data_IF_597414315408
#
_entry.id   IF_597414315408
#
_cell.length_a   1.000
_cell.length_b   1.000
_cell.length_c   1.000
_cell.angle_alpha   90.00
_cell.angle_beta   90.00
_cell.angle_gamma   90.00
#
_symmetry.space_group_name_H-M   'P 1'
#
loop_
_entity.id
_entity.type
_entity.pdbx_description
1 polymer ?
#
# COMPACT_ATOMS: atom_id res chain seq x y z
N UNK A 1 -9.90 5.85 -15.27
CA UNK A 1 -8.53 6.02 -14.12
C UNK A 1 -7.75 5.17 -15.01
N UNK A 2 -6.14 5.32 -15.51
CA UNK A 2 -5.17 4.79 -15.81
C UNK A 2 -4.42 4.55 -14.35
N UNK A 3 -3.63 3.25 -14.23
CA UNK A 3 -2.95 2.81 -13.19
C UNK A 3 -1.87 3.79 -12.84
N UNK A 4 -1.24 4.41 -13.53
CA UNK A 4 -0.61 5.41 -13.35
C UNK A 4 -0.84 6.54 -12.53
N UNK A 5 -2.02 7.03 -12.62
CA UNK A 5 -3.37 7.92 -12.17
C UNK A 5 -3.24 7.60 -10.56
N UNK A 6 -3.38 6.49 -10.91
CA UNK A 6 -3.80 6.23 -9.19
C UNK A 6 -1.97 6.09 -8.41
N UNK A 7 -1.74 5.50 -8.69
CA UNK A 7 -0.32 5.34 -8.04
C UNK A 7 0.17 6.84 -7.86
N UNK A 8 -0.08 7.63 -8.85
CA UNK A 8 0.82 9.07 -8.51
C UNK A 8 -0.35 10.06 -7.33
N UNK A 9 -1.75 9.27 -7.60
CA UNK A 9 -2.31 9.92 -6.21
C UNK A 9 -1.72 9.34 -4.92
N UNK A 10 -1.93 8.12 -5.16
CA UNK A 10 -1.05 7.32 -3.86
C UNK A 10 0.13 7.53 -2.48
N UNK A 11 1.35 8.27 -4.48
CA UNK A 11 2.57 8.27 -4.12
C UNK A 11 2.46 10.21 -3.48
N UNK A 12 1.69 10.78 -3.62
CA UNK A 12 1.41 12.38 -3.33
C UNK A 12 0.60 12.39 -2.03
N UNK A 13 -0.25 11.44 -1.60
CA UNK A 13 -1.04 11.85 -0.33
C UNK A 13 -0.20 10.74 0.98
N UNK A 14 0.49 10.08 0.10
CA UNK A 14 1.40 9.44 1.05
C UNK A 14 2.60 9.39 1.62
N UNK A 15 3.20 10.63 0.85
CA UNK A 15 4.45 11.30 0.92
C UNK A 15 5.62 10.33 0.04
N UNK A 16 5.67 9.47 -0.58
CA UNK A 16 6.03 8.21 -1.05
C UNK A 16 7.51 9.50 -2.14
N UNK A 17 8.12 9.11 -2.43
CA UNK A 17 9.18 9.42 -3.30
C UNK A 17 8.88 8.18 -4.83
N UNK A 18 9.69 6.62 -4.16
CA UNK A 18 9.36 6.22 -5.09
C UNK A 18 8.03 5.61 -6.33
N UNK A 19 8.04 5.85 -7.21
CA UNK A 19 6.58 5.17 -7.85
C UNK A 19 6.05 3.60 -7.69
N UNK A 20 7.17 3.06 -7.77
CA UNK A 20 7.50 1.25 -7.33
C UNK A 20 6.67 0.96 -6.31
N UNK A 21 7.32 2.09 -4.83
CA UNK A 21 6.85 1.44 -3.71
C UNK A 21 5.72 2.39 -3.66
N UNK A 22 5.06 3.27 -4.32
CA UNK A 22 3.54 4.08 -4.46
C UNK A 22 2.60 2.82 -4.90
N UNK A 23 3.14 1.80 -6.09
CA UNK A 23 2.15 1.09 -6.57
C UNK A 23 2.23 -0.60 -5.69
N UNK A 24 3.52 -0.60 -5.39
CA UNK A 24 3.67 -2.16 -4.05
C UNK A 24 2.37 -1.74 -3.19
N UNK A 25 2.39 -0.46 -2.50
CA UNK A 25 1.73 0.26 -1.65
C UNK A 25 0.18 0.02 -1.77
N UNK A 26 -0.01 0.58 -2.99
CA UNK A 26 -1.49 0.11 -3.76
C UNK A 26 -1.66 -1.29 -4.04
N UNK A 27 -1.13 -2.35 -4.22
CA UNK A 27 -1.03 -3.67 -4.41
C UNK A 27 -1.78 -4.34 -3.14
N UNK A 28 -0.77 -3.91 -1.85
CA UNK A 28 -0.34 -4.41 -1.10
C UNK A 28 -2.36 -4.34 0.08
N UNK A 29 -2.20 -3.05 -0.12
CA UNK A 29 -3.43 -2.54 0.47
C UNK A 29 -4.36 -3.36 0.30
N UNK A 30 -5.01 -2.76 -1.50
CA UNK A 30 -6.23 -4.21 -1.95
C UNK A 30 -6.08 -5.55 -1.75
N UNK A 31 -4.85 -6.40 -1.75
CA UNK A 31 -4.60 -7.32 -1.70
C UNK A 31 -4.95 -8.10 0.06
N UNK A 32 -4.80 -6.83 1.10
CA UNK A 32 -5.43 -6.84 2.30
C UNK A 32 -6.65 -6.34 2.29
N UNK A 33 -7.28 -5.79 1.54
CA UNK A 33 -8.48 -5.43 1.85
C UNK A 33 -9.29 -6.35 1.06
N UNK A 34 -9.51 -7.20 -0.16
CA UNK A 34 -9.97 -7.95 -0.38
C UNK A 34 -10.02 -9.13 0.50
N UNK A 35 -9.15 -9.63 0.95
CA UNK A 35 -9.25 -10.73 2.28
C UNK A 35 -10.31 -10.28 2.98
N UNK A 36 -10.70 -9.56 3.66
CA UNK A 36 -11.41 -8.62 4.46
C UNK A 36 -13.26 -9.05 4.08
N UNK A 37 -12.88 -8.01 2.43
CA UNK A 37 -14.47 -8.30 1.82
C UNK A 37 -14.93 -10.20 1.33
N UNK A 38 -16.29 -9.99 1.79
CA UNK A 38 -16.85 -11.14 1.76
C UNK A 38 -17.66 -11.34 0.54
N UNK A 39 -17.95 -12.40 -0.34
CA UNK A 39 -18.36 -13.33 -0.82
C UNK A 39 -18.01 -12.54 -2.47
N UNK A 40 -18.58 -11.60 -3.31
CA UNK A 40 -18.12 -11.22 -4.64
C UNK A 40 -17.64 -9.20 -4.49
N UNK A 41 -17.74 -8.93 -2.94
CA UNK A 41 -17.16 -7.80 -3.14
C UNK A 41 -16.48 -7.40 -3.67
N UNK A 42 -14.95 -7.87 -3.67
CA UNK A 42 -13.46 -7.54 -4.17
C UNK A 42 -13.93 -7.83 -5.75
N UNK A 43 -14.74 -8.61 -6.02
CA UNK A 43 -15.15 -9.04 -7.58
C UNK A 43 -15.47 -7.14 -8.34
N UNK A 44 -16.40 -6.92 -7.81
CA UNK A 44 -17.35 -5.65 -7.36
C UNK A 44 -16.53 -4.69 -7.78
N UNK A 45 -15.30 -4.56 -6.39
CA UNK A 45 -14.17 -3.26 -6.23
C UNK A 45 -13.46 -3.63 -8.05
N UNK A 46 -12.71 -5.06 -7.82
CA UNK A 46 -11.95 -5.11 -9.20
C UNK A 46 -12.98 -4.56 -10.01
N UNK A 47 -14.20 -4.52 -10.49
CA UNK A 47 -14.66 -3.38 -11.84
C UNK A 47 -14.65 -2.77 -12.44
N UNK A 48 -14.22 -1.67 -10.99
CA UNK A 48 -14.02 0.14 -10.93
C UNK A 48 -12.76 0.13 -11.40
N UNK A 49 -11.97 -1.49 -11.44
CA UNK A 49 -10.09 -0.10 -11.28
C UNK A 49 -9.60 -0.81 -12.50
N UNK A 50 -8.17 -0.36 -12.66
CA UNK A 50 -7.92 -0.13 -14.12
C UNK A 50 -6.99 -1.58 -14.12
N UNK A 51 -6.56 -2.34 -15.11
CA UNK A 51 -6.46 -3.54 -15.47
C UNK A 51 -4.91 -4.36 -14.71
N UNK A 52 -3.84 -3.67 -14.32
CA UNK A 52 -2.69 -3.99 -13.29
C UNK A 52 -3.10 -3.67 -11.87
N UNK A 53 -3.89 -3.17 -11.45
CA UNK A 53 -4.46 -2.70 -10.42
C UNK A 53 -5.22 -3.64 -9.53
N UNK A 54 -6.35 -4.06 -10.39
CA UNK A 54 -7.42 -5.55 -10.21
C UNK A 54 -6.75 -6.84 -9.64
N UNK A 55 -5.62 -6.70 -10.73
CA UNK A 55 -4.78 -8.50 -10.40
C UNK A 55 -4.65 -8.39 -9.00
N UNK A 56 -4.47 -7.16 -8.29
CA UNK A 56 -4.42 -7.74 -6.64
C UNK A 56 -5.68 -7.83 -6.11
N UNK A 57 -7.07 -8.23 -6.56
CA UNK A 57 -7.98 -8.22 -6.10
C UNK A 57 -8.62 -9.72 -6.56
N UNK A 58 -8.87 -10.85 -5.93
CA UNK A 58 -9.45 -12.34 -6.16
C UNK A 58 -10.95 -11.42 -6.33
N UNK A 59 -11.89 -12.71 -7.19
CA UNK A 59 -13.18 -12.44 -7.82
C UNK A 59 -13.99 -12.71 -6.78
N UNK A 60 -13.51 -13.37 -5.60
CA UNK A 60 -14.49 -13.62 -4.12
C UNK A 60 -13.37 -13.56 -3.18
N UNK A 61 -14.24 -13.14 -1.98
CA UNK A 61 -13.25 -12.56 -0.89
C UNK A 61 -13.38 -13.33 0.35
N UNK A 62 -12.91 -13.98 1.37
CA UNK A 62 -12.89 -14.65 2.15
C UNK A 62 -14.17 -14.37 3.37
N UNK A 63 -13.70 -12.69 3.47
CA UNK A 63 -14.70 -11.97 4.86
C UNK A 63 -13.65 -12.08 6.06
N UNK A 64 -12.71 -12.41 5.98
CA UNK A 64 -12.04 -12.21 6.82
C UNK A 64 -11.98 -11.31 8.38
N UNK A 65 -11.81 -12.16 9.29
CA UNK A 65 -12.39 -10.55 10.41
C UNK A 65 -11.10 -10.23 11.31
N UNK A 66 -9.98 -9.34 11.08
CA UNK A 66 -8.92 -8.74 11.93
C UNK A 66 -9.24 -7.36 12.04
N UNK A 67 -8.30 -6.86 12.93
CA UNK A 67 -8.80 -5.68 13.40
C UNK A 67 -7.52 -4.61 12.74
N UNK A 68 -7.31 -2.93 12.73
CA UNK A 68 -6.97 -2.49 11.84
C UNK A 68 -4.90 -2.70 12.06
N UNK A 69 -4.63 -2.71 13.41
CA UNK A 69 -3.21 -3.60 13.32
C UNK A 69 -2.66 -4.23 13.09
N UNK A 70 -3.41 -5.73 12.22
CA UNK A 70 -3.23 -6.88 11.79
C UNK A 70 -3.42 -6.43 10.25
N UNK A 71 -4.67 -5.86 9.94
CA UNK A 71 -4.31 -4.67 8.55
C UNK A 71 -2.99 -4.35 8.24
N UNK A 72 -2.63 -3.31 9.36
CA UNK A 72 -1.26 -2.60 8.84
C UNK A 72 0.00 -3.55 8.48
N UNK A 73 -0.27 -4.61 9.52
CA UNK A 73 0.82 -5.73 9.54
C UNK A 73 0.89 -6.59 8.51
N UNK A 74 -0.08 -6.70 7.76
CA UNK A 74 -0.44 -7.95 6.51
C UNK A 74 0.02 -6.55 5.01
N UNK A 75 -0.66 -5.19 5.09
CA UNK A 75 -0.27 -4.15 4.15
C UNK A 75 1.51 -4.20 4.74
N UNK A 76 2.03 -4.18 5.21
CA UNK A 76 3.37 -3.81 5.30
C UNK A 76 4.19 -5.01 4.94
N UNK A 77 3.69 -6.28 5.22
CA UNK A 77 4.79 -7.80 4.77
C UNK A 77 4.57 -7.80 3.00
N UNK A 78 2.80 -7.56 2.80
CA UNK A 78 2.59 -7.29 1.45
C UNK A 78 3.55 -6.57 0.58
N UNK A 79 3.90 -5.23 0.89
CA UNK A 79 4.83 -4.24 0.56
C UNK A 79 6.23 -4.57 -0.19
N UNK A 80 6.67 -5.89 0.97
CA UNK A 80 8.11 -5.75 1.14
C UNK A 80 9.36 -4.86 1.22
N UNK A 81 8.66 -3.64 1.14
CA UNK A 81 9.45 -2.68 1.64
C UNK A 81 9.34 -2.36 3.25
N UNK A 82 9.58 -3.12 3.72
CA UNK A 82 9.81 -2.83 5.66
C UNK A 82 9.93 -1.33 6.00
N UNK A 83 9.26 -1.07 6.07
CA UNK A 83 9.01 0.62 6.59
C UNK A 83 10.52 1.22 6.89
N UNK A 84 10.58 1.67 5.45
CA UNK A 84 11.91 3.10 5.76
C UNK A 84 11.86 4.04 6.55
N UNK A 85 11.97 3.67 7.70
CA UNK A 85 11.86 4.90 8.60
C UNK A 85 13.18 5.53 8.54
N UNK A 86 13.78 5.85 7.59
CA UNK A 86 14.55 7.10 6.90
C UNK A 86 13.76 8.57 7.10
N UNK A 87 13.65 8.31 8.46
CA UNK A 87 13.18 9.89 8.75
C UNK A 87 14.03 10.48 10.35
N UNK A 88 14.75 9.83 10.60
CA UNK A 88 15.61 9.66 11.84
C UNK A 88 17.35 9.84 11.17
N UNK A 89 17.47 10.53 10.49
CA UNK A 89 18.90 10.40 10.40
C UNK A 89 19.70 12.06 10.37
N UNK A 90 19.40 13.25 11.07
CA UNK A 90 20.52 14.15 11.15
C UNK A 90 21.69 13.22 11.59
N UNK A 91 22.53 13.57 10.60
CA UNK A 91 24.18 13.35 11.40
C UNK A 91 24.75 14.98 11.82
N UNK A 92 25.97 14.80 12.19
CA UNK A 92 26.44 15.72 13.18
C UNK A 92 26.80 17.03 12.93
N UNK A 93 26.17 17.96 13.47
CA UNK A 93 26.35 19.34 13.57
C UNK A 93 28.06 19.21 13.75
N UNK A 94 28.77 19.80 13.09
CA UNK A 94 30.07 19.88 13.43
C UNK A 94 30.25 20.60 14.46
N UNK A 95 30.97 20.16 15.80
CA UNK A 95 31.96 20.87 16.58
C UNK A 95 33.01 21.33 15.85
N UNK A 96 32.90 22.60 15.67
CA UNK A 96 34.36 23.36 15.59
C UNK A 96 34.28 23.74 16.93
N UNK A 97 35.24 23.33 17.85
CA UNK A 97 36.06 24.70 18.92
C UNK A 97 37.27 25.78 18.30
N UNK A 98 36.84 26.86 18.90
CA UNK A 98 38.26 27.55 18.68
C UNK A 98 38.94 27.82 18.41
#
# INVERSE_FOLDING_TARGET
MREQEIVAAVRKTAGLEDAGHAADATRATLTVLGQRLAGGEPGDLAGQLPAGIKEALSATGEGASFGVEEFYRRVMDGEGHGCTQDGAREPPGRSSPR
#
